data_IF_309313085776
#
_entry.id   IF_309313085776
#
_cell.length_a   1.000
_cell.length_b   1.000
_cell.length_c   1.000
_cell.angle_alpha   90.00
_cell.angle_beta   90.00
_cell.angle_gamma   90.00
#
_symmetry.space_group_name_H-M   'P 1'
#
loop_
_entity.id
_entity.type
_entity.pdbx_description
1 polymer ?
#
# COMPACT_ATOMS: atom_id res chain seq x y z
N UNK A 1 -29.88 -31.78 -31.00
CA UNK A 1 -30.50 -30.85 -30.16
C UNK A 1 -29.74 -30.56 -28.82
N UNK A 2 -28.88 -29.52 -28.73
CA UNK A 2 -27.95 -30.44 -27.36
C UNK A 2 -28.43 -29.47 -26.02
N UNK A 3 -28.86 -30.49 -24.92
CA UNK A 3 -29.38 -29.91 -24.00
C UNK A 3 -28.55 -29.36 -23.02
N UNK A 4 -27.98 -27.66 -23.11
CA UNK A 4 -26.99 -26.86 -22.24
C UNK A 4 -27.56 -26.51 -20.73
N UNK A 5 -27.04 -27.66 -19.87
CA UNK A 5 -27.57 -27.78 -18.41
C UNK A 5 -27.07 -26.33 -17.76
N UNK A 6 -27.79 -25.60 -17.20
CA UNK A 6 -27.33 -24.27 -16.53
C UNK A 6 -26.89 -24.75 -15.54
N UNK A 7 -25.58 -24.56 -14.73
CA UNK A 7 -25.27 -24.89 -13.56
C UNK A 7 -26.05 -24.41 -12.04
N UNK A 8 -26.61 -25.02 -11.18
CA UNK A 8 -26.93 -24.57 -9.86
C UNK A 8 -26.48 -23.63 -9.16
N UNK A 9 -26.74 -22.84 -8.26
CA UNK A 9 -26.22 -21.78 -7.33
C UNK A 9 -25.26 -22.58 -6.52
N UNK A 10 -26.00 -23.56 -5.89
CA UNK A 10 -24.85 -24.25 -5.44
C UNK A 10 -23.42 -24.80 -5.93
N UNK A 11 -23.77 -24.84 -7.25
CA UNK A 11 -22.38 -25.19 -8.05
C UNK A 11 -21.26 -23.81 -8.19
N UNK A 12 -22.36 -22.28 -8.64
CA UNK A 12 -21.73 -21.72 -8.66
C UNK A 12 -21.00 -21.03 -7.17
N UNK A 13 -21.29 -21.36 -6.11
CA UNK A 13 -20.74 -20.90 -4.78
C UNK A 13 -19.42 -21.92 -4.18
N UNK A 14 -19.92 -23.10 -4.80
CA UNK A 14 -18.64 -24.03 -5.03
C UNK A 14 -17.27 -23.58 -5.80
N UNK A 15 -17.51 -23.18 -7.16
CA UNK A 15 -16.40 -22.71 -7.77
C UNK A 15 -16.25 -21.58 -7.47
N UNK A 16 -16.99 -20.31 -6.17
CA UNK A 16 -16.53 -19.36 -5.84
C UNK A 16 -15.25 -19.10 -5.02
N UNK A 17 -15.61 -20.37 -3.95
CA UNK A 17 -15.08 -20.90 -2.65
C UNK A 17 -13.95 -21.48 -2.99
N UNK A 18 -13.64 -22.49 -4.05
CA UNK A 18 -12.58 -22.90 -4.15
C UNK A 18 -11.40 -22.12 -5.26
N UNK A 19 -11.70 -21.00 -5.92
CA UNK A 19 -11.28 -19.82 -6.49
C UNK A 19 -10.82 -18.89 -4.88
N UNK A 20 -11.13 -19.09 -3.83
CA UNK A 20 -10.94 -18.03 -2.52
C UNK A 20 -9.84 -19.41 -2.33
N UNK A 21 -9.99 -20.46 -2.33
CA UNK A 21 -8.74 -20.88 -1.65
C UNK A 21 -7.48 -21.73 -2.73
N UNK A 22 -8.13 -21.34 -3.86
CA UNK A 22 -6.63 -21.53 -5.03
C UNK A 22 -5.53 -20.55 -4.89
N UNK A 23 -6.11 -18.92 -4.29
CA UNK A 23 -4.87 -18.25 -3.80
C UNK A 23 -3.74 -18.76 -3.13
N UNK A 24 -2.76 -18.62 -3.34
CA UNK A 24 -1.55 -19.04 -3.18
C UNK A 24 -1.41 -18.20 -1.49
N UNK A 25 -1.59 -18.65 -0.51
CA UNK A 25 -1.58 -17.86 0.80
C UNK A 25 0.27 -18.34 1.42
N UNK A 26 1.27 -17.89 0.51
CA UNK A 26 2.17 -17.84 1.18
C UNK A 26 2.42 -16.65 2.34
N UNK A 27 1.68 -17.80 3.59
CA UNK A 27 2.19 -16.87 4.98
C UNK A 27 3.36 -17.27 4.49
N UNK A 28 4.65 -16.37 4.54
CA UNK A 28 5.65 -16.85 4.46
C UNK A 28 6.08 -16.76 6.37
N UNK A 29 6.14 -17.97 7.18
CA UNK A 29 7.21 -17.56 8.52
C UNK A 29 7.88 -16.01 7.83
N UNK A 30 8.34 -15.18 8.69
CA UNK A 30 9.47 -14.12 8.83
C UNK A 30 10.59 -14.46 8.38
N UNK A 31 10.97 -14.36 6.89
CA UNK A 31 11.73 -14.84 6.75
C UNK A 31 12.91 -13.85 6.29
N UNK A 32 14.52 -14.51 7.05
CA UNK A 32 15.71 -14.04 6.95
C UNK A 32 15.56 -12.18 6.27
N UNK A 33 16.74 -11.59 7.08
CA UNK A 33 16.58 -10.11 6.57
C UNK A 33 17.18 -10.34 5.21
N UNK A 34 16.33 -10.11 4.37
CA UNK A 34 16.42 -9.81 2.40
C UNK A 34 16.90 -8.36 2.10
N UNK A 35 18.33 -8.39 1.35
CA UNK A 35 18.54 -7.68 0.73
C UNK A 35 17.38 -7.27 -0.60
N UNK A 36 17.74 -6.36 -1.40
CA UNK A 36 16.61 -6.08 -2.66
C UNK A 36 16.76 -6.37 -3.32
N UNK A 37 17.65 -7.09 -3.78
CA UNK A 37 17.79 -8.53 -4.56
C UNK A 37 17.15 -9.62 -4.77
N UNK A 38 17.06 -9.88 -3.11
CA UNK A 38 16.49 -11.02 -2.92
C UNK A 38 15.12 -10.89 -2.41
N UNK A 39 14.45 -9.39 -3.05
CA UNK A 39 12.78 -9.58 -3.14
C UNK A 39 12.08 -9.96 -4.33
N UNK A 40 10.91 -10.24 -4.69
CA UNK A 40 10.18 -10.37 -5.30
C UNK A 40 10.37 -9.46 -6.65
N UNK A 41 10.86 -9.01 -8.27
CA UNK A 41 10.86 -7.94 -9.01
C UNK A 41 9.84 -6.39 -8.70
N UNK A 42 8.67 -6.98 -8.45
CA UNK A 42 7.48 -6.00 -8.03
C UNK A 42 7.91 -4.79 -7.19
N UNK A 43 8.60 -5.37 -5.81
CA UNK A 43 8.72 -4.78 -4.73
C UNK A 43 10.13 -4.31 -4.72
N UNK A 44 10.81 -4.76 -5.76
CA UNK A 44 12.58 -4.43 -6.04
C UNK A 44 11.82 -2.85 -6.79
N UNK A 45 10.98 -3.06 -7.42
CA UNK A 45 11.06 -1.91 -8.68
C UNK A 45 10.25 -0.46 -8.40
N UNK A 46 9.59 -0.98 -7.06
CA UNK A 46 8.76 0.32 -5.88
C UNK A 46 9.43 0.44 -4.58
N UNK A 47 10.22 -0.05 -4.05
CA UNK A 47 10.65 0.19 -2.42
C UNK A 47 12.18 0.86 -3.04
N UNK A 48 12.36 1.99 -1.64
CA UNK A 48 13.65 2.46 -1.71
C UNK A 48 15.13 1.76 -1.66
N UNK A 49 16.01 2.28 -2.29
CA UNK A 49 17.18 1.33 -1.91
C UNK A 49 17.90 2.18 -0.93
N UNK A 50 19.11 1.41 -0.29
CA UNK A 50 19.80 1.95 0.47
C UNK A 50 19.06 1.07 2.32
N UNK A 51 18.02 -0.05 1.84
CA UNK A 51 17.07 0.19 3.03
C UNK A 51 17.28 -1.74 2.93
N UNK A 52 16.97 -2.50 4.06
CA UNK A 52 17.28 -3.28 4.46
C UNK A 52 15.92 -4.00 5.05
N UNK A 53 15.14 -4.82 3.68
CA UNK A 53 13.60 -5.46 4.15
C UNK A 53 13.78 -6.61 4.72
N UNK A 54 12.67 -7.22 5.84
CA UNK A 54 12.13 -8.13 6.16
C UNK A 54 10.63 -8.32 5.95
N UNK A 55 10.74 -9.20 4.55
CA UNK A 55 8.84 -9.32 4.14
C UNK A 55 8.41 -10.69 5.32
N UNK A 56 7.25 -10.20 6.09
CA UNK A 56 6.11 -10.23 6.52
C UNK A 56 5.05 -11.09 5.88
N UNK A 57 4.55 -10.60 5.38
CA UNK A 57 3.76 -11.19 3.87
C UNK A 57 3.47 -9.87 2.47
N UNK A 58 3.41 -11.39 1.54
CA UNK A 58 3.63 -9.89 0.51
C UNK A 58 2.45 -10.76 -0.69
N UNK A 59 1.41 -10.23 -1.03
CA UNK A 59 0.43 -10.66 -2.16
C UNK A 59 0.27 -9.71 -3.13
N UNK A 60 0.92 -10.06 -4.50
CA UNK A 60 0.76 -9.68 -6.07
C UNK A 60 -0.72 -9.59 -5.92
N UNK A 61 -1.21 -8.60 -6.61
CA UNK A 61 -2.79 -7.98 -7.19
C UNK A 61 -2.49 -7.63 -8.47
N UNK A 62 -4.26 -8.20 -9.12
CA UNK A 62 -4.07 -7.76 -10.59
C UNK A 62 -4.03 -6.56 -10.78
N UNK A 63 -3.61 -5.79 -11.43
CA UNK A 63 -3.40 -4.39 -11.69
C UNK A 63 -4.67 -3.97 -12.64
N UNK A 64 -5.82 -3.32 -12.57
CA UNK A 64 -6.60 -2.94 -12.76
C UNK A 64 -6.32 -2.76 -14.91
N UNK A 65 -6.91 -2.82 -15.78
CA UNK A 65 -6.59 -2.96 -17.14
C UNK A 65 -6.86 -1.35 -17.79
N UNK A 66 -6.70 -0.73 -16.83
CA UNK A 66 -7.10 0.79 -17.22
C UNK A 66 -5.73 1.95 -17.79
N UNK A 67 -5.86 2.10 -19.21
CA UNK A 67 -4.96 2.82 -19.25
C UNK A 67 -4.71 3.99 -18.58
N UNK A 68 -3.25 3.74 -18.17
CA UNK A 68 -2.29 4.70 -17.03
C UNK A 68 -2.31 4.26 -16.16
N UNK A 69 -2.77 3.20 -15.56
CA UNK A 69 -2.76 2.69 -14.02
C UNK A 69 -1.38 1.91 -13.93
N UNK A 70 -0.53 2.25 -12.86
CA UNK A 70 0.55 1.67 -12.40
C UNK A 70 0.71 0.23 -12.58
N UNK A 71 1.71 0.04 -13.22
CA UNK A 71 2.21 -1.45 -13.55
C UNK A 71 2.05 -2.59 -12.61
N UNK A 72 2.49 -2.52 -11.90
CA UNK A 72 2.26 -3.10 -9.85
C UNK A 72 1.16 -2.68 -9.35
N UNK A 73 0.62 -3.60 -9.21
CA UNK A 73 -0.44 -4.12 -7.84
C UNK A 73 0.33 -4.56 -6.99
N UNK A 74 0.04 -4.50 -5.54
CA UNK A 74 0.40 -5.39 -4.60
C UNK A 74 -0.04 -5.16 -3.50
N UNK A 75 0.01 -5.88 -2.48
CA UNK A 75 -0.50 -5.61 -0.60
C UNK A 75 0.85 -5.87 -0.15
N UNK A 76 1.44 -5.61 1.12
CA UNK A 76 3.01 -6.23 1.22
C UNK A 76 2.69 -5.45 2.38
N UNK A 77 3.43 -6.31 3.55
CA UNK A 77 3.59 -5.80 5.03
C UNK A 77 5.23 -6.63 5.35
N UNK A 78 6.06 -5.29 5.76
CA UNK A 78 7.66 -5.72 5.57
C UNK A 78 8.16 -4.95 7.17
N UNK A 79 9.30 -5.37 7.42
CA UNK A 79 9.97 -4.61 8.49
C UNK A 79 11.46 -4.15 7.63
N UNK A 80 11.68 -2.82 8.32
CA UNK A 80 12.71 -2.15 7.69
C UNK A 80 13.36 -1.34 8.89
N UNK A 81 14.81 -1.37 8.48
CA UNK A 81 15.77 -1.17 9.22
C UNK A 81 16.05 0.01 9.84
N UNK A 82 14.65 0.93 10.34
CA UNK A 82 14.52 2.16 10.71
C UNK A 82 14.07 2.68 11.92
N UNK A 83 14.88 3.45 12.62
CA UNK A 83 14.57 3.68 14.14
C UNK A 83 14.68 4.97 14.72
N UNK A 84 14.10 5.70 13.63
CA UNK A 84 13.74 7.06 13.97
C UNK A 84 13.15 7.67 13.03
N UNK A 85 11.98 8.76 13.19
CA UNK A 85 10.86 9.54 12.73
C UNK A 85 11.21 10.21 11.81
N UNK A 86 12.36 10.36 11.29
CA UNK A 86 13.03 11.29 10.79
C UNK A 86 13.83 10.63 9.49
N UNK A 87 13.97 9.26 9.82
CA UNK A 87 14.10 8.44 8.64
C UNK A 87 13.29 7.92 8.58
N UNK A 88 12.11 7.84 8.90
CA UNK A 88 10.65 7.32 8.43
C UNK A 88 10.08 8.43 7.11
N UNK A 89 10.35 9.84 7.77
CA UNK A 89 10.13 10.49 6.41
C UNK A 89 11.02 10.80 5.34
N UNK A 90 12.40 10.72 5.54
CA UNK A 90 13.45 10.18 4.67
C UNK A 90 13.11 9.01 3.60
N UNK A 91 12.51 7.70 4.40
CA UNK A 91 12.11 6.59 3.27
C UNK A 91 11.06 7.04 2.38
N UNK A 92 10.17 7.91 3.00
CA UNK A 92 8.81 7.90 2.45
C UNK A 92 8.98 9.21 1.70
N UNK A 93 10.07 10.37 1.68
CA UNK A 93 10.44 10.93 0.50
C UNK A 93 10.90 9.75 -0.69
N UNK A 94 12.08 9.27 -0.33
CA UNK A 94 12.46 8.47 -0.84
C UNK A 94 11.64 7.34 -2.10
N UNK A 95 10.33 6.71 -1.48
CA UNK A 95 9.43 6.18 -2.07
C UNK A 95 8.55 6.89 -2.31
N UNK A 96 8.21 7.83 -2.64
CA UNK A 96 7.28 9.01 -3.35
C UNK A 96 7.85 9.57 -4.47
N UNK A 97 9.38 9.33 -4.54
CA UNK A 97 10.30 10.06 -5.63
C UNK A 97 10.18 8.47 -7.19
N UNK A 98 10.17 7.29 -6.56
CA UNK A 98 11.09 6.22 -7.12
C UNK A 98 9.29 5.74 -7.87
N UNK A 99 8.39 6.07 -6.81
CA UNK A 99 6.73 5.29 -7.22
C UNK A 99 6.41 6.90 -8.24
N UNK A 100 6.60 7.62 -8.55
CA UNK A 100 5.90 9.18 -8.45
C UNK A 100 4.53 9.19 -7.54
N UNK A 101 4.07 8.81 -6.36
CA UNK A 101 3.09 8.19 -5.75
C UNK A 101 3.09 9.61 -4.57
N UNK A 102 1.99 10.42 -4.40
CA UNK A 102 2.01 11.34 -3.38
C UNK A 102 0.79 11.23 -2.20
N UNK A 103 1.63 10.59 -1.00
CA UNK A 103 0.78 10.01 0.30
C UNK A 103 0.74 10.92 1.03
N UNK A 104 -0.72 11.42 1.84
CA UNK A 104 -1.30 12.11 2.15
C UNK A 104 -1.54 11.78 2.90
N UNK A 105 -0.70 12.28 4.87
CA UNK A 105 -1.67 11.78 5.96
C UNK A 105 -3.15 11.39 6.01
N UNK A 106 -3.76 10.28 6.71
CA UNK A 106 -5.35 10.41 6.72
C UNK A 106 -5.25 10.27 8.07
N UNK A 107 -5.04 9.65 9.22
CA UNK A 107 -5.09 9.77 10.47
C UNK A 107 -3.39 9.79 10.77
N UNK A 108 -3.42 10.69 11.89
CA UNK A 108 -2.19 10.81 12.68
C UNK A 108 -2.58 10.59 13.68
N UNK A 109 -2.46 9.51 14.47
CA UNK A 109 -2.80 9.46 15.83
C UNK A 109 -1.80 10.28 16.80
N UNK A 110 -2.38 11.07 17.57
CA UNK A 110 -1.65 11.96 18.45
C UNK A 110 -1.34 10.68 19.60
N UNK A 111 0.31 10.12 19.06
CA UNK A 111 0.78 9.16 20.22
C UNK A 111 0.98 9.75 21.52
N UNK A 112 -0.04 9.03 22.30
CA UNK A 112 -0.50 8.19 23.43
C UNK A 112 -0.32 7.30 24.04
N UNK A 113 0.80 7.47 24.40
CA UNK A 113 1.78 6.61 25.49
C UNK A 113 3.14 6.18 25.40
N UNK A 114 4.06 5.68 26.00
CA UNK A 114 5.25 5.47 26.16
C UNK A 114 5.44 4.20 24.58
N UNK A 115 4.73 3.84 24.61
CA UNK A 115 4.75 2.42 23.35
C UNK A 115 5.03 2.93 22.10
N UNK A 116 4.39 4.02 21.31
CA UNK A 116 4.62 4.42 20.27
C UNK A 116 5.50 5.64 20.34
N UNK A 117 5.72 5.44 19.20
CA UNK A 117 7.28 5.88 18.62
C UNK A 117 6.35 6.79 17.29
N UNK A 118 6.15 6.48 16.52
CA UNK A 118 5.83 6.68 15.16
C UNK A 118 4.00 6.13 14.79
N UNK A 119 3.26 6.52 14.37
CA UNK A 119 2.23 5.47 13.78
C UNK A 119 1.00 6.83 13.08
N UNK A 120 1.87 6.63 11.68
CA UNK A 120 0.88 7.40 10.51
C UNK A 120 -0.25 6.51 9.80
N UNK A 121 -0.81 7.36 9.41
CA UNK A 121 -1.93 6.20 7.93
C UNK A 121 -1.70 7.49 6.90
N UNK A 122 -1.53 6.89 5.89
CA UNK A 122 -1.31 7.86 4.46
C UNK A 122 -2.08 6.94 3.53
N UNK A 123 -2.72 7.56 2.78
CA UNK A 123 -3.31 7.50 1.40
C UNK A 123 -3.21 8.14 0.25
N UNK A 124 -2.76 8.16 -1.10
CA UNK A 124 -2.51 8.44 -1.89
C UNK A 124 -2.94 9.15 -2.50
N UNK A 125 -2.93 10.59 -2.95
CA UNK A 125 -3.68 11.64 -3.75
C UNK A 125 -3.71 11.42 -5.37
N UNK A 126 -4.11 11.49 -5.59
CA UNK A 126 -4.64 11.34 -6.99
C UNK A 126 -4.86 12.89 -7.50
N UNK A 127 -3.68 13.66 -8.17
CA UNK A 127 -4.05 14.39 -8.97
C UNK A 127 -4.57 14.23 -10.32
N UNK A 128 -5.86 14.42 -10.14
CA UNK A 128 -6.89 14.16 -11.56
C UNK A 128 -6.47 15.46 -12.42
N UNK A 129 -5.60 15.41 -13.02
CA UNK A 129 -4.88 16.85 -13.96
C UNK A 129 -5.77 17.50 -15.02
N UNK A 130 -6.90 16.71 -15.22
CA UNK A 130 -8.27 17.25 -15.61
C UNK A 130 -9.35 17.70 -14.68
N UNK A 131 -9.21 17.59 -13.62
CA UNK A 131 -9.94 17.58 -12.43
C UNK A 131 -9.34 19.21 -12.07
N UNK A 132 -7.77 19.18 -11.71
CA UNK A 132 -7.09 20.59 -11.85
C UNK A 132 -7.11 21.16 -12.54
N UNK A 133 -7.46 21.32 -14.29
CA UNK A 133 -7.47 22.33 -14.93
C UNK A 133 -8.68 22.78 -14.77
N UNK A 134 -9.43 21.60 -14.77
CA UNK A 134 -11.12 22.07 -14.55
C UNK A 134 -11.83 22.81 -13.35
N UNK A 135 -11.06 22.67 -12.57
CA UNK A 135 -10.91 23.35 -10.66
C UNK A 135 -10.35 24.74 -11.11
N UNK A 136 -9.19 24.52 -11.67
CA UNK A 136 -8.13 26.42 -11.82
C UNK A 136 -9.30 27.29 -12.42
N UNK A 137 -10.09 26.78 -13.99
CA UNK A 137 -11.01 27.15 -14.25
C UNK A 137 -12.78 27.35 -13.43
N UNK A 138 -12.76 26.80 -12.45
CA UNK A 138 -13.80 27.54 -11.56
C UNK A 138 -13.32 27.95 -9.97
N UNK A 139 -12.22 28.42 -9.82
CA UNK A 139 -11.63 28.19 -8.71
C UNK A 139 -11.96 29.94 -8.20
N UNK A 140 -11.69 30.59 -9.08
CA UNK A 140 -12.46 32.11 -9.33
C UNK A 140 -13.72 32.28 -8.38
N UNK A 141 -14.47 31.32 -8.23
CA UNK A 141 -16.13 31.25 -7.91
C UNK A 141 -16.58 30.65 -6.61
N UNK A 142 -15.43 29.85 -6.34
CA UNK A 142 -15.80 28.71 -4.91
C UNK A 142 -14.71 28.44 -3.77
N UNK A 143 -14.12 29.49 -3.48
CA UNK A 143 -13.32 29.67 -2.19
C UNK A 143 -14.36 29.41 -1.35
N UNK A 144 -14.76 28.47 -1.18
CA UNK A 144 -15.53 27.41 0.29
C UNK A 144 -15.98 26.20 0.50
N UNK A 145 -16.10 25.37 -0.67
CA UNK A 145 -16.25 24.09 -1.10
C UNK A 145 -15.14 23.08 -0.24
N UNK A 146 -15.83 22.06 0.23
CA UNK A 146 -15.26 20.83 1.17
C UNK A 146 -13.97 20.28 0.33
N UNK A 147 -13.11 19.80 0.48
CA UNK A 147 -12.14 18.97 0.05
C UNK A 147 -12.88 17.79 -0.68
N UNK A 148 -12.52 18.11 -2.37
CA UNK A 148 -13.30 16.87 -2.75
C UNK A 148 -12.46 15.54 -2.32
N UNK A 149 -12.95 14.25 -1.76
CA UNK A 149 -12.33 13.35 -1.13
C UNK A 149 -12.86 12.51 -2.36
N UNK A 150 -12.11 12.62 -3.43
CA UNK A 150 -11.83 11.22 -4.37
C UNK A 150 -10.99 10.20 -3.57
N UNK A 151 -11.96 9.46 -3.20
CA UNK A 151 -11.68 8.17 -2.13
C UNK A 151 -11.28 6.89 -2.72
N UNK A 152 -12.29 7.17 -3.73
CA UNK A 152 -12.00 5.06 -4.14
C UNK A 152 -11.12 4.74 -4.48
N UNK A 153 -9.48 5.32 -3.75
CA UNK A 153 -7.84 5.07 -3.91
C UNK A 153 -7.97 3.84 -3.04
N UNK A 154 -7.37 2.91 -3.05
CA UNK A 154 -7.44 1.96 -2.09
C UNK A 154 -5.60 1.91 -1.81
N UNK A 155 -4.90 2.99 -2.81
CA UNK A 155 -3.75 2.85 -2.14
C UNK A 155 -3.77 3.34 -1.18
N UNK A 156 -3.17 2.69 -0.16
CA UNK A 156 -3.01 2.91 1.34
C UNK A 156 -1.16 2.63 2.01
N UNK A 157 -0.70 4.00 2.57
CA UNK A 157 0.10 3.07 3.22
C UNK A 157 0.04 3.54 4.83
N UNK A 158 0.88 1.92 5.82
CA UNK A 158 0.39 2.43 7.22
C UNK A 158 1.89 2.48 7.63
N UNK A 159 3.00 3.29 8.70
CA UNK A 159 4.06 3.19 9.00
C UNK A 159 3.62 3.19 10.21
N UNK A 160 4.22 2.29 11.22
CA UNK A 160 4.58 1.66 12.66
C UNK A 160 5.77 1.47 13.03
N UNK A 161 6.01 3.17 14.14
CA UNK A 161 7.38 2.19 14.99
C UNK A 161 7.47 2.09 16.21
N UNK A 162 7.29 1.10 17.07
CA UNK A 162 7.58 1.06 18.45
C UNK A 162 8.36 1.23 19.39
N UNK A 163 8.52 1.81 20.49
CA UNK A 163 9.46 1.63 21.63
C UNK A 163 10.03 0.18 21.44
N UNK A 164 8.80 -0.72 22.29
CA UNK A 164 9.07 -2.05 22.30
C UNK A 164 10.21 -2.54 21.10
N UNK A 165 10.19 -2.68 19.77
CA UNK A 165 10.98 -2.94 18.95
C UNK A 165 12.20 -2.32 18.81
N UNK A 166 12.22 -1.25 18.89
CA UNK A 166 14.03 -0.48 19.02
C UNK A 166 15.18 -1.52 18.77
N UNK A 167 15.27 -2.39 19.61
CA UNK A 167 15.85 -3.61 20.22
C UNK A 167 16.26 -4.48 18.66
N UNK A 168 15.39 -4.51 17.79
CA UNK A 168 15.01 -5.54 16.84
C UNK A 168 16.00 -4.66 15.44
N UNK A 169 16.51 -5.51 14.52
CA UNK A 169 17.23 -4.58 13.73
C UNK A 169 16.69 -4.31 12.39
N UNK A 170 14.96 -5.14 12.62
CA UNK A 170 14.54 -4.28 11.62
C UNK A 170 13.31 -3.27 12.46
N UNK A 171 13.13 -2.70 13.16
CA UNK A 171 12.37 -2.23 14.17
C UNK A 171 10.90 -1.51 13.63
N UNK A 172 11.18 -0.94 12.37
CA UNK A 172 9.82 -0.25 11.64
C UNK A 172 8.98 -1.23 10.81
N UNK A 173 7.51 -1.26 11.26
CA UNK A 173 6.54 -1.92 10.38
C UNK A 173 5.80 -0.94 9.24
N UNK A 174 6.04 -1.54 8.18
CA UNK A 174 5.37 -0.25 6.69
C UNK A 174 4.51 -1.74 6.01
N UNK A 175 3.14 -1.24 5.94
CA UNK A 175 2.12 -1.52 5.55
C UNK A 175 2.12 -1.07 3.61
N UNK A 176 1.86 -1.55 2.72
CA UNK A 176 1.91 -0.64 1.58
C UNK A 176 0.98 -1.33 0.44
#
# INVERSE_FOLDING_TARGET
>A
MSNERTPSRIELQKRFKERINSGSNTTTKPTMPATLDQLPNYLRETLPENYTYIIKSCKKLEPSKVEGAPTVAFDSTFYVNISSAERIEAWRTAFNNKTGTVFRITRADKVKGVKVIYHKDFHCRHADIAAIKYMQKSYAQKAGQRRNRNTNCQCLAKIRLEKARLQLSHPCEIHL
#
